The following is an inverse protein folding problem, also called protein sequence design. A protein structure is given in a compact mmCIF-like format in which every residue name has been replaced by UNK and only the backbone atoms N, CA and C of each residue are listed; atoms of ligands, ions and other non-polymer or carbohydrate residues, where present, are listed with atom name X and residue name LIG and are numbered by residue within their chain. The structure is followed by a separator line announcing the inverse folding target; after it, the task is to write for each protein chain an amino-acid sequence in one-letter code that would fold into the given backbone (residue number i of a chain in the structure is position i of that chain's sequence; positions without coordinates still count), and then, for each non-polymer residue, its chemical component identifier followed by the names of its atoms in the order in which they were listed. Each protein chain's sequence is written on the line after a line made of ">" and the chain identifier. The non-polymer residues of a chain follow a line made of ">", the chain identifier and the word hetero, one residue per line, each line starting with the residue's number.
data_IF_350879137740
#
_entry.id   IF_350879137740
#
_cell.length_a   1.000
_cell.length_b   1.000
_cell.length_c   1.000
_cell.angle_alpha   90.00
_cell.angle_beta   90.00
_cell.angle_gamma   90.00
#
_symmetry.space_group_name_H-M   'P 1'
#
loop_
_entity.id
_entity.type
_entity.pdbx_description
1 polymer ?
#
# COMPACT_ATOMS: atom_id res chain seq x y z
N UNK A 1 -2.31 29.11 -5.04
CA UNK A 1 -3.33 27.75 -4.67
C UNK A 1 -2.88 26.52 -4.11
N UNK A 2 -2.61 26.05 -3.20
CA UNK A 2 -2.45 24.95 -3.09
C UNK A 2 -2.56 23.86 -3.49
N UNK A 3 -1.83 22.48 -3.80
CA UNK A 3 -2.11 21.19 -4.95
C UNK A 3 -3.85 20.80 -4.67
N UNK A 4 -3.66 20.30 -3.11
CA UNK A 4 -5.37 19.83 -2.82
C UNK A 4 -6.06 21.02 -3.21
N UNK A 5 -6.11 22.10 -3.21
CA UNK A 5 -7.51 22.93 -3.40
C UNK A 5 -7.56 22.97 -5.28
N UNK A 6 -6.68 22.14 -5.90
CA UNK A 6 -6.94 22.15 -7.29
C UNK A 6 -7.38 21.21 -8.07
N UNK A 7 -7.56 20.14 -6.86
CA UNK A 7 -7.57 18.60 -7.18
C UNK A 7 -9.47 18.48 -7.31
N UNK A 8 -10.09 18.10 -8.13
CA UNK A 8 -11.48 17.73 -8.07
C UNK A 8 -11.46 16.44 -8.70
N UNK A 9 -12.89 16.01 -9.13
CA UNK A 9 -12.95 14.48 -9.28
C UNK A 9 -13.26 14.81 -10.71
N UNK A 10 -13.54 15.51 -11.32
CA UNK A 10 -13.35 15.87 -12.60
C UNK A 10 -12.03 16.04 -12.82
N UNK A 11 -10.92 16.91 -12.83
CA UNK A 11 -9.61 16.93 -13.22
C UNK A 11 -9.01 15.51 -12.70
N UNK A 12 -9.36 14.92 -11.92
CA UNK A 12 -9.08 13.71 -11.70
C UNK A 12 -9.35 12.35 -13.29
N UNK A 13 -10.44 12.26 -13.19
CA UNK A 13 -11.22 11.48 -14.11
C UNK A 13 -10.34 11.94 -15.79
N UNK A 14 -10.19 13.41 -15.69
CA UNK A 14 -9.53 13.71 -17.00
C UNK A 14 -8.12 13.17 -17.20
N UNK A 15 -7.46 13.11 -15.74
CA UNK A 15 -5.75 12.65 -16.10
C UNK A 15 -5.74 11.45 -16.03
N UNK A 16 -6.56 10.77 -15.27
CA UNK A 16 -6.50 9.25 -15.09
C UNK A 16 -7.38 7.96 -15.80
N UNK A 17 -8.72 8.84 -16.57
CA UNK A 17 -8.98 7.96 -17.55
C UNK A 17 -9.90 6.62 -17.04
N UNK A 18 -10.12 6.95 -15.34
CA UNK A 18 -10.68 5.16 -14.70
C UNK A 18 -11.80 4.55 -15.05
N UNK A 19 -11.45 3.30 -15.16
CA UNK A 19 -12.13 2.57 -15.56
C UNK A 19 -13.19 1.55 -14.75
N UNK A 20 -13.07 2.17 -13.68
CA UNK A 20 -13.82 1.95 -12.41
C UNK A 20 -14.51 2.61 -11.80
N UNK A 21 -15.27 2.65 -10.63
CA UNK A 21 -16.14 3.16 -10.41
C UNK A 21 -16.37 3.12 -9.14
N UNK A 22 -17.21 3.73 -8.39
CA UNK A 22 -17.73 3.75 -7.13
C UNK A 22 -18.53 2.50 -6.51
N UNK A 23 -18.89 1.48 -7.16
CA UNK A 23 -19.08 0.33 -6.74
C UNK A 23 -18.54 -0.35 -5.58
N UNK A 24 -16.99 -0.26 -5.78
CA UNK A 24 -16.10 -0.96 -4.15
C UNK A 24 -16.19 0.13 -3.21
N UNK A 25 -16.16 1.15 -2.89
CA UNK A 25 -16.50 2.11 -2.29
C UNK A 25 -17.72 1.93 -1.44
N UNK A 26 -18.97 1.53 -2.35
CA UNK A 26 -20.60 1.09 -1.63
C UNK A 26 -20.19 0.12 -0.90
N UNK A 27 -19.39 -0.98 -1.50
CA UNK A 27 -18.81 -2.21 -0.58
C UNK A 27 -18.43 -2.04 0.26
N UNK A 28 -17.29 -1.43 0.51
CA UNK A 28 -16.58 -1.17 1.68
C UNK A 28 -17.40 -0.09 2.50
N UNK A 29 -18.15 0.25 2.07
CA UNK A 29 -18.79 1.57 3.18
C UNK A 29 -20.13 0.27 4.06
N UNK A 30 -20.86 -0.58 3.36
CA UNK A 30 -21.41 -0.91 3.60
C UNK A 30 -21.32 -2.34 4.02
N UNK A 31 -19.70 -2.63 4.08
CA UNK A 31 -19.36 -3.81 4.92
C UNK A 31 -19.77 -3.62 6.36
N UNK A 32 -20.42 -5.13 6.86
CA UNK A 32 -20.60 -5.30 8.46
C UNK A 32 -19.85 -6.30 9.06
N UNK A 33 -18.84 -5.61 9.31
CA UNK A 33 -17.28 -6.61 10.13
C UNK A 33 -18.10 -7.16 11.21
N UNK A 34 -17.85 -8.59 11.35
CA UNK A 34 -18.12 -9.23 12.69
C UNK A 34 -17.45 -8.75 13.93
N UNK A 35 -17.47 -9.57 14.83
CA UNK A 35 -16.75 -9.21 16.27
C UNK A 35 -15.61 -9.72 16.45
N UNK A 36 -14.64 -9.51 16.77
CA UNK A 36 -13.09 -10.43 16.56
C UNK A 36 -12.55 -10.90 14.88
N UNK A 37 -13.22 -10.09 13.96
CA UNK A 37 -12.60 -10.10 12.44
C UNK A 37 -11.87 -8.28 12.24
N UNK A 38 -11.02 -8.38 10.96
CA UNK A 38 -10.89 -7.03 10.53
C UNK A 38 -11.11 -7.33 9.17
N UNK A 39 -11.80 -6.52 7.88
CA UNK A 39 -12.03 -6.67 7.19
C UNK A 39 -11.00 -6.00 6.06
N UNK A 40 -10.10 -6.01 5.40
CA UNK A 40 -8.89 -5.39 3.98
C UNK A 40 -9.70 -5.62 2.97
N UNK A 41 -9.09 -4.52 1.96
CA UNK A 41 -9.36 -4.54 0.29
C UNK A 41 -7.73 -4.21 0.09
N UNK A 42 -7.73 -5.00 -0.70
CA UNK A 42 -6.36 -4.51 -1.90
C UNK A 42 -6.65 -3.74 -2.66
N UNK A 43 -5.92 -2.41 -2.95
CA UNK A 43 -6.21 -1.42 -3.51
C UNK A 43 -5.20 -0.85 -4.90
N UNK A 44 -4.58 -1.86 -5.34
CA UNK A 44 -3.76 -2.09 -5.97
C UNK A 44 -2.14 -1.36 -5.01
N UNK A 45 -0.70 -1.53 -5.69
CA UNK A 45 0.69 -1.07 -5.03
C UNK A 45 0.39 -1.42 -3.83
N UNK A 46 0.62 -0.96 -2.89
CA UNK A 46 0.76 -1.23 -1.08
C UNK A 46 -0.64 -0.56 -0.54
N UNK A 47 -1.64 -0.31 -1.30
CA UNK A 47 -2.23 0.16 -0.98
C UNK A 47 -4.00 -0.58 -0.03
N UNK A 48 -3.93 -0.05 1.15
CA UNK A 48 -4.73 -1.09 1.40
C UNK A 48 -5.53 -0.55 2.47
N UNK A 49 -6.97 -0.52 2.42
CA UNK A 49 -8.69 0.30 3.60
C UNK A 49 -8.53 -1.41 4.50
N UNK A 50 -8.61 -0.66 6.01
CA UNK A 50 -8.96 -1.78 6.64
C UNK A 50 -10.19 -1.24 7.18
N UNK A 51 -11.42 -2.34 7.69
CA UNK A 51 -12.24 -1.74 8.36
C UNK A 51 -12.53 -2.60 9.73
N UNK A 52 -12.81 -2.21 11.03
CA UNK A 52 -13.20 -2.87 11.81
C UNK A 52 -14.86 -3.01 12.47
N UNK A 53 -14.92 -4.19 13.05
CA UNK A 53 -16.29 -4.18 14.04
C UNK A 53 -17.08 -2.71 14.46
N UNK A 54 -16.08 -2.10 14.80
CA UNK A 54 -16.76 -0.21 15.46
C UNK A 54 -16.55 0.46 14.19
N UNK A 55 -16.61 -0.21 13.26
CA UNK A 55 -16.50 0.58 11.92
C UNK A 55 -15.57 1.88 12.17
N UNK A 56 -14.42 1.52 12.52
CA UNK A 56 -12.97 2.36 12.15
C UNK A 56 -12.50 1.71 10.57
N UNK A 57 -12.01 3.18 9.78
CA UNK A 57 -11.85 2.81 8.70
C UNK A 57 -10.36 3.75 8.80
N UNK A 58 -9.40 3.01 8.16
CA UNK A 58 -8.15 3.45 7.89
C UNK A 58 -7.42 2.78 6.64
N UNK A 59 -7.08 3.85 5.78
CA UNK A 59 -5.97 3.55 4.98
C UNK A 59 -4.50 3.61 4.78
N UNK A 60 -4.05 2.59 4.21
CA UNK A 60 -2.42 2.47 4.20
C UNK A 60 -1.99 2.95 2.58
N UNK A 61 -1.41 4.03 2.56
CA UNK A 61 -0.44 3.83 0.52
C UNK A 61 -1.72 3.73 -0.30
N UNK A 62 -2.59 4.50 0.12
CA UNK A 62 -3.53 4.49 -1.13
C UNK A 62 -3.15 5.33 -2.27
N UNK A 63 -2.83 4.88 -3.58
CA UNK A 63 -2.27 5.78 -4.59
C UNK A 63 -3.23 5.35 -5.53
N UNK A 64 -4.03 6.80 -6.15
CA UNK A 64 -4.75 6.94 -7.13
C UNK A 64 -4.54 7.56 -8.10
N UNK A 65 -3.01 7.59 -8.78
CA UNK A 65 -2.06 8.20 -9.51
C UNK A 65 -1.84 7.25 -10.77
N UNK A 66 -1.46 8.28 -12.13
CA UNK A 66 -1.70 6.88 -13.24
C UNK A 66 -0.39 6.50 -13.52
N UNK A 67 1.14 6.62 -13.17
CA UNK A 67 2.31 6.74 -13.25
C UNK A 67 2.98 7.07 -14.30
N UNK A 68 2.13 8.37 -14.92
CA UNK A 68 2.97 8.88 -16.20
C UNK A 68 4.46 9.69 -15.88
N UNK A 69 5.71 8.96 -16.10
CA UNK A 69 6.90 9.34 -15.36
C UNK A 69 7.85 9.72 -16.77
N UNK A 70 7.36 9.43 -18.04
CA UNK A 70 7.95 9.59 -19.14
C UNK A 70 8.42 10.99 -19.57
N UNK A 71 9.00 11.29 -20.48
CA UNK A 71 9.16 12.42 -21.67
C UNK A 71 8.09 12.04 -22.27
N UNK A 72 8.10 12.94 -23.32
CA UNK A 72 7.34 12.42 -24.77
C UNK A 72 8.22 11.95 -25.19
N UNK A 73 9.60 11.87 -25.34
CA UNK A 73 10.51 10.93 -25.86
C UNK A 73 10.52 9.67 -25.25
N UNK A 74 9.53 9.37 -24.19
CA UNK A 74 9.74 7.90 -24.03
C UNK A 74 10.98 7.73 -22.60
N UNK A 75 11.65 9.04 -22.02
CA UNK A 75 12.38 8.74 -21.23
C UNK A 75 12.09 8.99 -20.09
N UNK A 76 12.80 8.72 -19.06
CA UNK A 76 12.67 8.95 -17.68
C UNK A 76 13.39 10.02 -17.52
N UNK A 77 12.35 11.21 -16.43
CA UNK A 77 12.95 11.81 -16.02
C UNK A 77 14.46 12.12 -15.75
N UNK A 78 15.43 13.11 -16.02
CA UNK A 78 16.51 12.77 -15.53
C UNK A 78 16.63 13.20 -13.68
N UNK A 79 17.29 12.08 -13.29
CA UNK A 79 16.80 12.46 -11.90
C UNK A 79 16.09 11.63 -11.02
N UNK A 80 14.72 11.06 -12.09
CA UNK A 80 14.11 10.06 -11.88
C UNK A 80 15.14 8.66 -10.68
N UNK A 81 14.15 8.35 -9.54
CA UNK A 81 15.15 7.03 -9.39
C UNK A 81 15.53 5.87 -9.55
N UNK A 82 14.68 5.40 -10.97
CA UNK A 82 14.70 4.73 -11.12
C UNK A 82 15.50 4.57 -12.54
N UNK A 83 15.83 6.11 -12.93
CA UNK A 83 16.69 5.97 -13.74
C UNK A 83 18.14 6.11 -13.00
N UNK A 84 18.49 6.76 -12.34
CA UNK A 84 19.41 6.52 -11.12
C UNK A 84 19.70 5.27 -10.81
N UNK A 85 18.77 4.32 -10.80
CA UNK A 85 18.96 2.68 -10.05
C UNK A 85 19.32 1.91 -11.01
N UNK A 86 18.88 2.47 -12.75
CA UNK A 86 19.61 1.77 -13.37
C UNK A 86 20.68 2.56 -14.42
N UNK A 87 21.64 3.23 -13.55
CA UNK A 87 22.61 3.43 -14.89
C UNK A 87 22.39 4.30 -15.52
N UNK A 88 21.25 5.08 -15.12
CA UNK A 88 20.74 5.72 -16.69
C UNK A 88 20.38 5.18 -17.84
N UNK A 89 19.87 3.95 -17.98
CA UNK A 89 19.73 3.44 -19.27
C UNK A 89 18.14 3.09 -19.39
N UNK A 90 18.08 3.96 -20.75
CA UNK A 90 16.68 3.80 -21.43
C UNK A 90 15.93 2.93 -20.63
N UNK A 91 14.42 3.10 -19.94
CA UNK A 91 13.58 2.17 -19.34
C UNK A 91 12.60 2.32 -20.00
N UNK A 92 11.45 1.41 -20.11
CA UNK A 92 10.52 1.20 -20.60
C UNK A 92 9.39 2.24 -19.88
N UNK A 93 8.04 3.05 -20.09
CA UNK A 93 7.62 3.98 -19.67
C UNK A 93 6.98 3.06 -18.35
N UNK A 94 7.31 3.28 -17.40
CA UNK A 94 6.31 2.85 -16.15
C UNK A 94 5.19 3.28 -16.06
N UNK A 95 3.83 2.63 -16.05
CA UNK A 95 2.51 2.67 -16.44
C UNK A 95 1.97 2.33 -15.14
N UNK A 96 0.92 2.99 -14.26
CA UNK A 96 -0.14 1.90 -14.01
C UNK A 96 -0.85 0.80 -15.02
N UNK A 97 -0.87 -0.45 -14.56
CA UNK A 97 -1.27 -1.73 -15.18
C UNK A 97 -2.78 -2.29 -14.89
N UNK A 98 -2.79 -1.69 -13.71
CA UNK A 98 -4.10 -1.83 -13.28
C UNK A 98 -5.45 -1.03 -13.31
N UNK A 99 -6.47 -1.13 -13.52
CA UNK A 99 -7.45 -0.25 -13.20
C UNK A 99 -8.09 0.08 -11.83
N UNK A 100 -8.26 1.06 -11.88
CA UNK A 100 -8.63 2.17 -10.69
C UNK A 100 -10.03 1.00 -9.72
N UNK A 101 -9.89 0.77 -9.07
CA UNK A 101 -11.20 0.17 -8.04
C UNK A 101 -12.03 0.46 -7.23
N UNK A 102 -11.39 1.76 -7.27
CA UNK A 102 -12.01 3.02 -6.36
C UNK A 102 -11.97 4.34 -6.67
N UNK A 103 -13.09 5.51 -6.30
CA UNK A 103 -13.23 6.01 -6.88
C UNK A 103 -12.81 7.42 -5.32
N UNK A 104 -11.67 8.07 -5.90
CA UNK A 104 -10.91 8.62 -4.29
C UNK A 104 -12.03 9.82 -4.28
N UNK A 105 -12.92 10.21 -4.58
CA UNK A 105 -14.38 11.20 -4.26
C UNK A 105 -14.90 11.22 -3.95
N UNK A 106 -15.51 9.60 -3.52
CA UNK A 106 -16.72 9.37 -3.60
C UNK A 106 -16.72 8.47 -1.81
N UNK A 107 -15.68 8.61 -1.49
CA UNK A 107 -15.82 8.10 0.02
C UNK A 107 -16.67 8.88 0.84
N UNK A 108 -17.51 8.27 2.02
CA UNK A 108 -17.94 8.94 2.91
C UNK A 108 -17.33 9.64 4.52
N UNK A 109 -16.28 8.18 4.66
CA UNK A 109 -15.80 7.96 5.88
C UNK A 109 -14.53 7.36 5.85
N UNK A 110 -13.38 8.16 6.85
CA UNK A 110 -12.15 7.42 6.65
C UNK A 110 -11.99 8.28 8.08
N UNK A 111 -11.11 7.52 8.83
CA UNK A 111 -10.44 7.60 9.96
C UNK A 111 -9.43 8.30 10.68
N UNK A 112 -8.50 7.52 9.36
CA UNK A 112 -6.89 7.94 9.52
C UNK A 112 -6.39 7.88 8.18
N UNK A 113 -5.46 8.21 7.76
CA UNK A 113 -4.82 8.30 6.38
C UNK A 113 -3.39 8.20 6.64
N UNK A 114 -2.66 6.69 6.34
CA UNK A 114 -1.30 6.50 6.80
C UNK A 114 -0.86 6.13 5.01
N UNK A 115 0.66 6.95 5.24
CA UNK A 115 1.56 6.50 4.44
C UNK A 115 3.09 5.80 5.28
N UNK A 116 3.65 4.63 4.67
CA UNK A 116 4.42 3.83 4.78
C UNK A 116 6.25 4.75 4.65
N UNK A 117 6.46 5.45 3.17
CA UNK A 117 6.78 6.58 2.63
C UNK A 117 6.64 7.55 1.51
N UNK A 118 7.20 8.83 1.23
CA UNK A 118 7.01 9.89 0.49
C UNK A 118 6.38 9.46 -1.07
N UNK A 119 6.97 8.25 -1.35
CA UNK A 119 7.20 7.79 -3.01
C UNK A 119 5.81 8.05 -3.43
N UNK A 120 5.50 7.99 -5.22
CA UNK A 120 4.42 8.49 -5.32
C UNK A 120 3.41 7.72 -5.85
N UNK A 121 3.60 6.35 -5.28
CA UNK A 121 3.23 5.33 -5.43
C UNK A 121 2.42 4.35 -4.14
N UNK A 122 2.70 5.56 -3.19
CA UNK A 122 2.61 5.41 -1.78
C UNK A 122 1.73 6.21 -0.87
N UNK A 123 1.05 7.45 -2.07
CA UNK A 123 0.88 8.98 -1.46
C UNK A 123 -0.06 9.43 -2.47
N UNK A 124 -1.44 9.80 -2.46
CA UNK A 124 -2.33 10.57 -3.28
C UNK A 124 -2.55 11.61 -3.04
N UNK A 125 -2.55 12.45 -3.56
CA UNK A 125 -3.19 13.88 -3.33
C UNK A 125 -4.33 14.29 -3.89
N UNK A 126 -4.59 13.12 -4.89
CA UNK A 126 -6.28 13.11 -4.96
C UNK A 126 -7.13 13.02 -3.35
N UNK A 127 -6.62 11.63 -3.18
CA UNK A 127 -6.92 10.99 -1.77
C UNK A 127 -6.98 12.33 -0.61
N UNK A 128 -5.92 12.97 -0.83
CA UNK A 128 -5.59 14.18 0.40
C UNK A 128 -6.29 15.08 0.35
N UNK A 129 -6.80 15.71 -0.74
CA UNK A 129 -7.75 16.69 -1.37
C UNK A 129 -9.38 16.27 -1.17
N UNK A 130 -9.94 14.95 -1.27
CA UNK A 130 -11.10 14.80 -1.05
C UNK A 130 -11.54 14.78 0.27
N UNK A 131 -10.03 13.77 1.23
CA UNK A 131 -10.19 14.43 2.84
C UNK A 131 -10.17 15.31 3.39
N UNK A 132 -9.27 16.51 2.57
CA UNK A 132 -9.71 18.21 3.81
C UNK A 132 -10.73 18.90 2.99
N UNK A 133 -11.00 18.83 1.70
CA UNK A 133 -12.20 19.20 1.34
C UNK A 133 -13.74 19.28 1.44
N UNK A 134 -14.10 17.77 1.86
CA UNK A 134 -15.24 17.07 2.41
C UNK A 134 -14.89 17.54 3.54
N UNK A 135 -13.90 18.08 4.55
CA UNK A 135 -14.24 18.48 5.96
C UNK A 135 -14.53 17.17 6.63
N UNK A 136 -13.64 15.97 6.31
CA UNK A 136 -14.00 14.32 6.99
C UNK A 136 -13.18 14.54 8.33
N UNK A 137 -14.17 14.29 9.63
CA UNK A 137 -13.86 14.28 10.65
C UNK A 137 -13.73 12.82 11.32
N UNK A 138 -13.22 12.25 12.75
CA UNK A 138 -13.27 11.40 13.10
C UNK A 138 -12.88 11.27 14.87
N UNK A 139 -12.83 10.49 15.44
CA UNK A 139 -13.19 10.90 17.24
C UNK A 139 -11.96 10.40 17.95
N UNK A 140 -11.72 11.14 18.49
CA UNK A 140 -10.91 10.73 19.47
C UNK A 140 -10.58 9.47 20.12
N UNK A 141 -10.02 9.24 21.54
CA UNK A 141 -9.74 8.33 22.41
C UNK A 141 -10.93 8.91 23.47
N UNK A 142 -11.25 10.16 23.87
CA UNK A 142 -11.94 10.58 24.46
C UNK A 142 -13.45 11.17 23.71
N UNK A 143 -13.87 10.54 22.64
CA UNK A 143 -14.76 10.49 21.82
C UNK A 143 -15.15 11.86 21.27
N UNK A 144 -14.25 12.70 21.24
CA UNK A 144 -14.35 13.68 21.01
C UNK A 144 -14.10 14.34 19.33
N UNK A 145 -15.05 15.05 18.32
CA UNK A 145 -14.67 14.66 16.98
C UNK A 145 -13.14 15.84 16.99
N UNK A 146 -12.64 15.09 15.97
CA UNK A 146 -11.65 15.83 15.06
C UNK A 146 -11.28 15.69 13.31
N UNK A 147 -10.63 16.10 13.14
CA UNK A 147 -10.38 16.46 11.49
C UNK A 147 -9.46 14.77 11.66
N UNK A 148 -9.62 14.51 10.67
CA UNK A 148 -9.13 12.75 10.27
C UNK A 148 -7.32 13.23 10.18
N UNK A 149 -6.82 12.46 10.53
CA UNK A 149 -5.47 12.95 10.81
C UNK A 149 -4.37 11.83 9.41
N UNK A 150 -3.29 12.64 9.25
CA UNK A 150 -2.36 12.15 8.21
C UNK A 150 -1.23 11.86 8.81
N UNK A 151 -0.92 10.42 9.04
CA UNK A 151 0.18 9.89 9.86
C UNK A 151 1.03 9.17 8.75
N UNK A 152 2.65 9.61 8.87
CA UNK A 152 3.70 9.10 8.31
C UNK A 152 4.83 9.51 8.71
N UNK A 153 6.17 9.37 8.38
CA UNK A 153 7.33 9.55 8.23
C UNK A 153 7.63 10.84 8.22
N UNK A 154 8.53 11.64 8.48
CA UNK A 154 8.85 12.84 8.40
C UNK A 154 8.75 13.25 6.60
N UNK A 155 9.42 13.01 5.95
CA UNK A 155 9.02 13.24 4.58
C UNK A 155 7.84 13.48 3.69
N UNK A 156 7.23 12.15 4.38
CA UNK A 156 5.64 12.32 4.29
C UNK A 156 4.41 13.24 4.44
N UNK A 157 4.87 13.39 5.70
CA UNK A 157 4.50 14.43 6.17
C UNK A 157 4.20 15.91 5.68
N UNK A 158 5.40 15.97 5.60
CA UNK A 158 6.24 17.28 4.46
C UNK A 158 5.64 17.20 3.00
N UNK A 159 5.54 16.50 2.37
CA UNK A 159 5.25 16.07 1.27
C UNK A 159 3.51 16.53 1.26
N UNK A 160 2.90 15.88 2.09
CA UNK A 160 1.38 16.91 2.56
C UNK A 160 1.17 18.28 2.82
N UNK A 161 2.37 18.72 3.80
CA UNK A 161 2.15 20.30 3.93
C UNK A 161 2.61 21.17 2.23
N UNK A 162 3.32 20.12 2.11
CA UNK A 162 3.59 21.02 0.65
C UNK A 162 2.62 21.11 -0.52
N UNK A 163 1.74 20.04 -0.60
CA UNK A 163 0.37 20.08 -0.69
C UNK A 163 -1.08 20.64 -0.43
N UNK A 164 -0.55 21.26 1.01
CA UNK A 164 -1.71 21.75 1.57
C UNK A 164 -2.40 21.22 2.71
N UNK A 165 -1.61 19.81 3.12
CA UNK A 165 -2.86 19.52 4.07
C UNK A 165 -2.11 20.21 5.52
N UNK A 166 -3.04 20.58 6.34
CA UNK A 166 -2.65 21.46 6.95
C UNK A 166 -2.02 20.77 8.32
N UNK A 167 -1.20 21.65 8.87
CA UNK A 167 0.15 20.85 9.93
C UNK A 167 -0.49 20.61 11.05
N UNK A 168 -1.69 20.95 11.82
CA UNK A 168 -2.04 20.35 13.08
C UNK A 168 -3.38 18.92 12.50
N UNK A 169 -3.24 18.68 11.10
CA UNK A 169 -3.85 17.31 10.92
C UNK A 169 -2.61 16.24 10.81
N UNK A 170 -1.21 16.52 10.42
CA UNK A 170 -0.17 15.77 10.32
C UNK A 170 0.26 15.33 11.30
N UNK A 171 0.57 13.98 11.98
CA UNK A 171 1.20 13.19 12.57
C UNK A 171 2.31 12.55 12.28
N UNK A 172 3.82 13.30 12.79
CA UNK A 172 5.09 12.60 12.16
C UNK A 172 5.32 11.45 13.05
N UNK A 173 5.58 10.04 12.27
CA UNK A 173 5.96 9.04 13.52
C UNK A 173 7.43 8.18 12.76
N UNK A 174 7.77 8.02 13.63
CA UNK A 174 9.01 7.39 13.53
C UNK A 174 9.27 5.64 14.28
N UNK A 175 10.04 4.91 13.74
CA UNK A 175 10.22 3.49 14.84
C UNK A 175 10.16 4.18 16.00
N UNK A 176 8.77 2.61 16.79
CA UNK A 176 8.55 2.87 18.46
C UNK A 176 7.75 4.01 18.16
N UNK A 177 7.25 4.38 17.66
CA UNK A 177 5.74 5.62 17.98
C UNK A 177 4.95 4.31 17.93
N UNK A 178 3.52 4.58 18.86
CA UNK A 178 2.32 4.08 18.58
C UNK A 178 1.18 5.56 18.81
N UNK A 179 0.24 5.27 18.02
CA UNK A 179 -0.89 6.06 17.58
C UNK A 179 -2.21 4.98 17.78
N UNK A 180 -2.82 5.47 18.36
CA UNK A 180 -4.40 4.75 18.59
C UNK A 180 -5.42 5.35 17.96
N UNK A 181 -6.16 5.11 16.94
CA UNK A 181 -7.35 5.43 16.16
C UNK A 181 -8.53 4.41 16.69
N UNK A 182 -9.38 5.00 17.50
CA UNK A 182 -10.71 4.07 17.83
C UNK A 182 -10.45 2.80 18.78
N UNK A 183 -10.32 1.83 17.94
CA UNK A 183 -10.12 0.65 18.27
C UNK A 183 -8.74 -0.43 17.53
N UNK A 184 -8.23 0.75 16.67
CA UNK A 184 -6.90 -0.01 16.55
C UNK A 184 -5.80 0.80 16.96
N UNK A 185 -4.36 -0.28 17.31
CA UNK A 185 -3.29 0.33 17.86
C UNK A 185 -2.79 0.18 16.07
N UNK A 186 -1.71 1.13 16.25
CA UNK A 186 -0.98 1.45 14.88
C UNK A 186 0.42 1.81 15.33
N UNK A 187 1.46 0.53 15.40
CA UNK A 187 2.79 0.83 15.50
C UNK A 187 3.62 1.10 14.55
N UNK A 188 4.62 2.40 14.51
CA UNK A 188 5.59 2.47 13.46
C UNK A 188 6.88 1.59 13.91
N UNK A 189 7.35 1.23 13.00
CA UNK A 189 8.65 -0.10 12.98
C UNK A 189 9.69 0.81 11.74
N UNK A 190 11.07 -0.10 12.46
CA UNK A 190 12.20 0.00 11.12
C UNK A 190 11.57 -0.26 9.88
N UNK A 191 11.97 0.58 8.60
CA UNK A 191 12.09 0.12 7.07
C UNK A 191 13.06 -0.25 6.56
N UNK A 192 12.85 -0.93 6.26
CA UNK A 192 13.90 -1.71 4.90
C UNK A 192 14.57 -1.12 3.62
N UNK A 193 13.47 -0.05 3.20
CA UNK A 193 13.58 0.55 1.87
C UNK A 193 14.54 1.33 1.92
N UNK A 194 15.67 0.29 0.96
CA UNK A 194 16.77 0.81 0.58
C UNK A 194 16.81 1.89 -0.39
N UNK A 195 15.31 2.07 -1.44
CA UNK A 195 15.05 2.78 -2.73
C UNK A 195 15.15 4.23 -1.69
N UNK A 196 14.58 4.31 -0.27
CA UNK A 196 14.43 5.77 0.11
C UNK A 196 15.45 6.21 0.67
N UNK A 197 16.62 5.45 0.75
CA UNK A 197 17.84 5.92 1.23
C UNK A 197 18.42 6.47 0.33
N UNK A 198 18.27 5.99 -0.99
CA UNK A 198 19.22 6.76 -2.38
C UNK A 198 17.99 7.70 -2.75
N UNK A 199 17.27 7.46 -3.50
CA UNK A 199 16.13 8.40 -3.31
C UNK A 199 16.03 10.03 -2.98
N UNK A 200 15.45 10.69 -3.60
CA UNK A 200 14.92 12.10 -3.73
C UNK A 200 13.31 11.99 -3.80
N UNK A 201 13.25 13.24 -2.78
CA UNK A 201 11.48 13.01 -3.14
C UNK A 201 11.13 13.28 -4.93
N UNK A 202 10.75 12.20 -5.65
CA UNK A 202 10.52 12.37 -7.18
C UNK A 202 8.98 13.11 -7.74
N UNK A 203 8.60 13.47 -6.84
CA UNK A 203 7.21 13.66 -6.88
C UNK A 203 6.90 15.62 -8.15
N UNK A 204 8.00 15.93 -7.89
CA UNK A 204 8.57 17.23 -8.41
C UNK A 204 9.86 17.85 -8.67
N UNK A 205 9.29 19.03 -9.31
CA UNK A 205 10.87 20.02 -9.97
C UNK A 205 11.80 20.12 -9.27
N UNK A 206 11.04 20.00 -7.85
CA UNK A 206 12.25 20.58 -6.26
C UNK A 206 12.96 19.39 -5.48
N UNK A 207 13.16 18.34 -6.80
CA UNK A 207 14.05 17.08 -6.19
C UNK A 207 15.25 17.26 -5.16
N UNK A 208 15.56 17.06 -4.09
CA UNK A 208 16.72 17.02 -3.85
C UNK A 208 17.94 16.39 -4.95
N UNK A 209 19.45 16.71 -5.28
CA UNK A 209 20.21 16.06 -5.98
C UNK A 209 21.08 14.89 -4.84
N UNK A 210 20.92 13.99 -5.71
CA UNK A 210 21.42 12.82 -5.06
C UNK A 210 23.15 13.49 -4.42
N UNK A 211 23.38 13.54 -3.59
CA UNK A 211 24.69 13.66 -2.51
C UNK A 211 25.49 12.94 -2.89
N UNK A 212 25.16 11.50 -3.25
CA UNK A 212 26.58 10.50 -2.82
C UNK A 212 26.28 10.05 -1.55
N UNK A 213 26.06 10.38 -0.62
CA UNK A 213 25.91 10.61 0.73
C UNK A 213 25.14 9.87 1.33
N UNK A 214 25.40 8.73 1.46
CA UNK A 214 24.42 7.64 2.29
C UNK A 214 23.21 8.59 3.24
N UNK A 215 22.26 8.19 3.03
CA UNK A 215 21.74 9.49 4.57
C UNK A 215 21.64 9.13 5.90
N UNK A 216 21.98 9.63 6.83
CA UNK A 216 22.21 8.86 7.40
C UNK A 216 20.68 8.85 8.50
N UNK A 217 19.32 9.33 8.15
CA UNK A 217 18.01 8.80 9.00
C UNK A 217 17.01 8.12 7.84
N UNK A 218 17.37 6.89 7.70
CA UNK A 218 16.62 6.30 6.90
C UNK A 218 14.90 6.59 7.83
N UNK A 219 14.84 6.86 9.09
CA UNK A 219 13.54 6.75 10.28
C UNK A 219 12.78 8.25 9.51
N UNK A 220 13.28 9.32 8.74
CA UNK A 220 12.63 10.76 8.30
C UNK A 220 11.86 10.06 7.33
N UNK A 221 12.50 9.06 6.78
CA UNK A 221 12.44 8.05 5.12
C UNK A 221 11.32 7.53 5.08
N UNK A 222 11.27 6.65 5.68
CA UNK A 222 10.45 5.90 5.63
C UNK A 222 10.07 4.67 7.07
N UNK A 223 8.80 4.05 7.16
CA UNK A 223 8.09 3.34 8.30
C UNK A 223 7.62 1.81 7.35
N UNK A 224 7.99 0.79 8.89
CA UNK A 224 6.42 -0.29 8.57
C UNK A 224 6.08 -0.03 9.54
N UNK A 225 4.38 -0.79 9.46
CA UNK A 225 3.54 -0.72 10.33
C UNK A 225 2.83 -1.75 10.87
N UNK A 226 2.93 -2.24 12.19
CA UNK A 226 1.63 -3.18 12.68
C UNK A 226 0.53 -2.94 13.49
N UNK A 227 -0.67 -2.86 12.54
CA UNK A 227 -1.68 -2.87 12.88
C UNK A 227 -2.59 -3.40 13.57
N UNK A 228 -2.67 -3.44 15.05
CA UNK A 228 -3.58 -3.90 16.26
C UNK A 228 -4.68 -3.68 16.06
N UNK A 229 -5.51 -4.83 15.23
CA UNK A 229 -7.01 -4.71 15.36
C UNK A 229 -7.67 -5.91 16.14
N UNK A 230 -8.96 -5.66 16.34
CA UNK A 230 -9.83 -6.74 17.26
C UNK A 230 -10.16 -7.89 16.05
N UNK A 231 -9.20 -8.36 14.91
CA UNK A 231 -9.65 -9.54 14.52
C UNK A 231 -7.90 -9.82 14.35
N UNK A 232 -6.64 -9.28 14.54
CA UNK A 232 -5.52 -9.44 14.38
C UNK A 232 -4.58 -8.42 14.57
N UNK A 233 -3.18 -9.17 14.26
CA UNK A 233 -2.36 -8.00 13.81
C UNK A 233 -1.63 -8.00 12.78
N UNK A 234 -1.62 -7.00 12.01
CA UNK A 234 -1.45 -7.01 10.65
C UNK A 234 -0.06 -6.37 10.30
N UNK A 235 0.99 -6.71 9.96
CA UNK A 235 2.31 -6.32 9.45
C UNK A 235 2.21 -5.60 7.92
N UNK A 236 2.58 -4.41 7.85
CA UNK A 236 2.69 -3.87 6.54
C UNK A 236 4.20 -2.94 6.31
N UNK A 237 4.72 -3.98 5.29
CA UNK A 237 6.25 -3.94 4.78
C UNK A 237 6.56 -2.47 4.60
N UNK A 238 5.55 -1.74 3.59
CA UNK A 238 5.75 -0.93 3.04
C UNK A 238 6.80 -1.12 1.55
N UNK A 239 7.50 -0.27 1.02
CA UNK A 239 8.54 -0.71 -0.22
C UNK A 239 9.72 -1.49 0.40
N UNK A 240 9.46 -1.99 1.73
CA UNK A 240 10.45 -2.58 2.35
C UNK A 240 11.41 -4.22 1.80
N UNK A 241 12.83 -3.66 1.45
CA UNK A 241 13.48 -5.01 1.03
C UNK A 241 13.39 -6.15 1.55
N UNK A 242 13.89 -7.52 1.71
CA UNK A 242 14.40 -8.42 2.61
C UNK A 242 15.42 -8.17 3.64
N UNK A 243 15.44 -8.13 4.91
CA UNK A 243 16.28 -7.64 6.02
C UNK A 243 16.38 -9.15 6.85
N UNK A 244 17.16 -9.35 7.34
CA UNK A 244 17.19 -9.90 8.58
C UNK A 244 17.06 -9.70 9.71
N UNK A 245 16.53 -8.45 9.40
CA UNK A 245 15.96 -7.70 10.61
C UNK A 245 14.48 -7.64 11.00
N UNK A 246 13.77 -8.57 10.01
CA UNK A 246 12.23 -8.83 10.06
C UNK A 246 12.40 -9.70 11.26
N UNK A 247 13.67 -10.48 11.20
CA UNK A 247 13.25 -11.22 12.97
C UNK A 247 13.28 -11.03 14.23
N UNK A 248 13.91 -9.72 14.17
CA UNK A 248 14.10 -8.54 15.12
C UNK A 248 12.19 -8.01 15.73
N UNK A 249 11.35 -8.10 14.75
CA UNK A 249 10.04 -7.52 14.98
C UNK A 249 9.38 -8.82 14.89
N UNK A 250 9.06 -9.87 14.27
CA UNK A 250 8.84 -11.54 14.45
C UNK A 250 9.16 -11.76 15.92
N UNK A 251 10.14 -11.43 17.01
CA UNK A 251 10.52 -11.68 18.21
C UNK A 251 9.52 -10.80 19.31
N UNK A 252 9.71 -9.20 18.62
CA UNK A 252 9.06 -8.39 19.73
C UNK A 252 7.33 -8.43 19.50
N UNK A 253 6.84 -8.70 18.43
CA UNK A 253 5.46 -8.57 18.35
C UNK A 253 4.55 -10.10 17.69
N UNK A 254 3.74 -10.39 18.14
CA UNK A 254 3.11 -11.15 17.22
C UNK A 254 2.15 -10.85 16.46
N UNK A 255 2.58 -11.37 14.71
CA UNK A 255 2.23 -11.22 13.46
C UNK A 255 0.80 -11.87 13.16
N UNK A 256 -0.32 -11.65 13.14
CA UNK A 256 -0.84 -12.39 11.99
C UNK A 256 -0.92 -12.56 10.83
N UNK A 257 -1.07 -11.23 10.16
CA UNK A 257 -0.70 -11.26 8.48
C UNK A 257 0.25 -10.35 8.00
N UNK A 258 1.14 -10.81 7.12
CA UNK A 258 2.16 -9.82 6.70
C UNK A 258 1.91 -9.46 5.12
N UNK A 259 1.71 -8.35 5.22
CA UNK A 259 2.09 -7.97 3.63
C UNK A 259 3.64 -7.58 3.47
N UNK A 260 3.89 -8.32 1.95
CA UNK A 260 5.33 -8.20 1.40
C UNK A 260 5.47 -7.49 0.15
N UNK A 261 6.34 -6.45 0.29
CA UNK A 261 6.16 -5.74 -1.30
C UNK A 261 7.35 -6.60 -2.26
N UNK A 262 6.86 -7.59 -3.06
CA UNK A 262 7.01 -8.09 -4.03
C UNK A 262 6.94 -7.83 -5.92
N UNK A 263 7.96 -8.14 -6.29
CA UNK A 263 8.07 -7.40 -7.89
C UNK A 263 9.18 -8.21 -8.40
N UNK A 264 9.12 -8.23 -10.01
CA UNK A 264 10.13 -8.67 -10.75
C UNK A 264 11.30 -7.52 -10.42
N UNK A 265 12.62 -7.88 -10.40
CA UNK A 265 13.67 -6.78 -10.39
C UNK A 265 14.03 -6.24 -11.79
N UNK A 266 14.52 -5.17 -12.17
CA UNK A 266 14.96 -5.28 -13.48
C UNK A 266 16.80 -5.55 -13.57
N UNK A 267 17.15 -6.04 -14.35
CA UNK A 267 18.32 -6.31 -14.59
C UNK A 267 19.57 -5.56 -13.81
N UNK A 268 19.99 -5.93 -12.76
CA UNK A 268 21.09 -5.08 -12.02
C UNK A 268 20.44 -4.68 -11.02
N UNK A 269 19.19 -4.62 -10.65
CA UNK A 269 18.68 -3.82 -9.46
C UNK A 269 17.39 -4.63 -8.89
N UNK A 270 17.81 -4.27 -7.81
CA UNK A 270 17.41 -5.05 -6.58
C UNK A 270 16.09 -4.12 -5.80
N UNK A 271 14.93 -3.73 -6.36
CA UNK A 271 14.04 -3.09 -5.55
C UNK A 271 12.72 -3.74 -5.25
N UNK A 272 12.66 -4.71 -5.27
CA UNK A 272 11.80 -5.53 -4.66
C UNK A 272 11.71 -7.12 -3.82
N UNK A 273 11.05 -7.11 -2.87
CA UNK A 273 11.27 -8.51 -2.52
C UNK A 273 11.56 -9.94 -3.82
N UNK A 274 12.35 -10.27 -3.79
CA UNK A 274 12.21 -11.49 -4.60
C UNK A 274 10.65 -12.74 -4.12
N UNK A 275 10.44 -13.59 -4.77
CA UNK A 275 9.56 -14.79 -3.94
C UNK A 275 9.95 -15.65 -2.73
N UNK A 276 11.66 -15.68 -3.04
CA UNK A 276 11.90 -16.66 -1.76
C UNK A 276 12.49 -15.75 -1.25
N UNK A 277 12.12 -13.91 -0.93
CA UNK A 277 12.92 -12.86 0.34
C UNK A 277 11.24 -12.75 0.97
N UNK A 278 10.15 -13.03 0.10
CA UNK A 278 8.61 -13.01 0.88
C UNK A 278 8.80 -14.30 1.64
N UNK A 279 8.83 -15.37 1.53
CA UNK A 279 8.77 -16.43 2.32
C UNK A 279 9.72 -16.21 3.13
N UNK A 280 11.10 -15.81 3.08
CA UNK A 280 12.36 -15.49 4.34
C UNK A 280 11.42 -14.36 5.30
N UNK A 281 11.10 -13.41 4.94
CA UNK A 281 9.62 -12.14 5.61
C UNK A 281 8.85 -13.09 6.34
N UNK A 282 8.05 -13.57 5.63
CA UNK A 282 7.23 -14.80 6.52
C UNK A 282 8.17 -15.48 7.53
N UNK A 283 8.96 -16.59 7.62
CA UNK A 283 9.59 -17.03 8.18
C UNK A 283 10.16 -15.66 9.21
N UNK A 284 10.56 -15.19 9.63
CA UNK A 284 11.60 -14.43 10.03
C UNK A 284 10.66 -13.33 10.65
N UNK A 285 9.57 -12.81 10.68
CA UNK A 285 8.03 -12.48 10.89
C UNK A 285 7.70 -13.44 12.06
N UNK A 286 7.23 -15.11 11.73
CA UNK A 286 7.00 -15.43 12.48
C UNK A 286 5.09 -15.89 11.99
N UNK A 287 4.74 -14.73 10.68
CA UNK A 287 3.61 -14.57 11.20
C UNK A 287 2.66 -15.66 10.42
N UNK A 288 1.43 -15.40 10.49
CA UNK A 288 0.54 -17.35 9.78
C UNK A 288 0.39 -17.06 8.82
N UNK A 289 0.01 -15.95 8.04
CA UNK A 289 -0.31 -16.07 6.70
C UNK A 289 0.50 -14.81 6.49
N UNK A 290 1.12 -15.03 4.67
CA UNK A 290 2.15 -13.73 4.10
C UNK A 290 0.99 -13.60 3.11
N UNK A 291 1.13 -12.49 2.26
CA UNK A 291 -0.17 -11.73 1.14
C UNK A 291 1.41 -11.04 0.96
N UNK A 292 1.89 -11.30 -1.11
CA UNK A 292 2.63 -10.69 -1.77
C UNK A 292 1.48 -9.24 -2.13
N UNK A 293 2.30 -8.38 -2.00
CA UNK A 293 1.67 -7.15 -2.74
C UNK A 293 2.18 -6.35 -3.13
N UNK A 294 1.88 -5.33 -4.03
CA UNK A 294 3.04 -4.28 -5.23
C UNK A 294 3.60 -5.16 -6.33
N UNK A 295 3.47 -6.14 -6.56
CA UNK A 295 3.29 -7.23 -8.14
C UNK A 295 2.72 -6.78 -9.48
N UNK A 296 1.74 -5.86 -8.82
CA UNK A 296 0.33 -5.53 -9.55
C UNK A 296 0.47 -4.79 -10.71
N UNK A 297 0.88 -3.34 -10.30
CA UNK A 297 0.35 -1.97 -10.22
C UNK A 297 1.49 -1.48 -11.51
N UNK A 298 2.67 -1.64 -11.54
CA UNK A 298 3.72 -0.88 -12.34
C UNK A 298 4.05 -2.37 -13.72
N UNK A 299 3.85 -1.61 -15.26
CA UNK A 299 4.26 -2.43 -16.44
C UNK A 299 5.56 -3.03 -16.10
N UNK A 300 6.42 -2.18 -15.38
CA UNK A 300 7.62 -2.96 -15.36
C UNK A 300 8.22 -3.62 -14.07
N UNK A 301 7.86 -3.88 -13.29
CA UNK A 301 7.45 -4.93 -11.76
C UNK A 301 6.37 -5.44 -11.60
N UNK A 302 5.64 -5.86 -12.86
CA UNK A 302 5.15 -7.46 -12.90
C UNK A 302 5.43 -8.46 -12.28
N UNK A 303 5.07 -9.50 -11.66
CA UNK A 303 5.52 -10.40 -11.19
C UNK A 303 4.43 -11.63 -11.34
N UNK A 304 5.01 -12.93 -11.27
CA UNK A 304 3.82 -14.27 -11.01
C UNK A 304 4.10 -14.74 -9.54
N UNK A 305 3.43 -14.62 -9.20
CA UNK A 305 2.65 -15.26 -7.75
C UNK A 305 2.75 -16.98 -7.61
N UNK A 306 2.92 -17.14 -8.79
CA UNK A 306 2.94 -19.06 -9.06
C UNK A 306 4.12 -19.12 -8.55
N UNK A 307 5.20 -18.36 -9.01
CA UNK A 307 6.62 -18.78 -8.14
C UNK A 307 6.58 -18.64 -6.59
N UNK A 308 5.95 -18.05 -5.63
CA UNK A 308 5.57 -18.64 -4.49
C UNK A 308 5.54 -19.50 -4.35
N UNK A 309 4.28 -19.52 -4.68
CA UNK A 309 3.51 -20.94 -4.46
C UNK A 309 4.51 -22.20 -4.49
N UNK A 310 4.86 -22.02 -5.67
CA UNK A 310 5.81 -23.29 -6.32
C UNK A 310 6.97 -23.16 -5.48
N UNK A 311 7.80 -22.35 -4.42
CA UNK A 311 8.68 -22.35 -3.64
C UNK A 311 8.38 -22.75 -2.32
N UNK A 312 6.90 -22.27 -2.00
CA UNK A 312 6.43 -22.31 -0.88
C UNK A 312 5.86 -24.22 -0.64
N UNK A 313 5.55 -24.67 -1.79
CA UNK A 313 4.84 -26.45 -1.65
C UNK A 313 6.31 -26.90 -1.55
N UNK A 314 7.48 -26.66 -2.10
CA UNK A 314 8.94 -27.28 -2.80
C UNK A 314 9.67 -27.14 -0.84
N UNK A 315 9.19 -26.13 -0.12
CA UNK A 315 10.10 -25.78 0.75
C UNK A 315 9.08 -25.98 2.09
N UNK A 316 7.85 -26.08 2.59
CA UNK A 316 6.94 -25.95 3.60
C UNK A 316 7.41 -27.01 4.58
N UNK A 317 7.31 -27.90 3.65
CA UNK A 317 7.23 -29.27 4.19
C UNK A 317 9.42 -29.63 5.34
N UNK A 318 10.05 -29.33 4.49
CA UNK A 318 11.21 -29.31 4.52
C UNK A 318 11.88 -28.32 5.78
N UNK A 319 11.33 -26.99 5.70
CA UNK A 319 11.53 -25.90 6.59
C UNK A 319 10.51 -25.75 7.70
N UNK A 320 9.59 -26.64 7.59
CA UNK A 320 8.48 -26.67 9.14
C UNK A 320 8.15 -25.57 9.20
N UNK A 321 7.62 -24.58 8.02
CA UNK A 321 6.75 -23.58 7.62
C UNK A 321 5.39 -23.51 8.62
N UNK A 322 5.25 -22.39 9.59
CA UNK A 322 4.28 -22.53 10.26
C UNK A 322 3.02 -21.56 9.88
N UNK A 323 3.54 -20.81 8.53
CA UNK A 323 2.55 -20.09 7.96
C UNK A 323 2.37 -20.56 6.32
N UNK A 324 1.07 -20.05 5.69
CA UNK A 324 1.20 -20.38 4.23
C UNK A 324 1.03 -18.89 3.52
N UNK A 325 0.87 -18.32 2.32
CA UNK A 325 0.95 -17.30 1.21
C UNK A 325 -0.65 -17.43 1.41
N UNK A 326 -1.25 -16.31 0.54
CA UNK A 326 -2.40 -15.69 0.36
C UNK A 326 -2.25 -14.56 -0.61
N UNK A 327 -2.56 -15.73 -2.30
CA UNK A 327 -2.53 -14.52 -3.03
C UNK A 327 -4.03 -13.89 -3.52
N UNK A 328 -3.55 -12.36 -3.18
CA UNK A 328 -4.77 -11.30 -2.78
C UNK A 328 -4.35 -10.82 -4.68
N UNK A 329 -5.99 -10.39 -5.08
CA UNK A 329 -6.33 -9.38 -6.35
C UNK A 329 -6.58 -7.96 -5.72
N UNK A 330 -6.43 -7.12 -6.99
CA UNK A 330 -6.65 -5.84 -6.36
C UNK A 330 -8.25 -5.66 -6.70
N UNK A 331 -8.52 -4.83 -5.68
CA UNK A 331 -10.13 -4.92 -5.20
C UNK A 331 -10.98 -6.06 -4.54
N UNK A 332 -10.33 -6.89 -4.31
CA UNK A 332 -10.19 -8.39 -3.54
C UNK A 332 -10.77 -7.74 -1.86
N UNK A 333 -11.82 -8.53 -1.17
CA UNK A 333 -12.21 -8.42 0.15
C UNK A 333 -11.31 -9.54 0.91
N UNK A 334 -10.15 -9.47 2.16
CA UNK A 334 -9.94 -10.34 2.96
C UNK A 334 -10.37 -10.13 4.54
N UNK A 335 -10.62 -10.68 4.86
CA UNK A 335 -11.16 -10.73 6.29
C UNK A 335 -10.52 -12.07 7.07
N UNK A 336 -9.93 -11.10 8.04
CA UNK A 336 -9.09 -12.22 8.92
C UNK A 336 -9.97 -12.14 10.42
N UNK A 337 -10.06 -13.08 11.08
CA UNK A 337 -9.29 -14.84 10.90
C UNK A 337 -10.46 -15.36 9.97
N UNK A 338 -11.38 -14.97 9.84
CA UNK A 338 -12.53 -15.55 8.77
C UNK A 338 -12.05 -16.22 7.50
N UNK A 339 -11.54 -15.53 6.98
CA UNK A 339 -10.58 -15.81 5.96
C UNK A 339 -9.07 -16.59 5.72
N UNK A 340 -8.64 -16.94 6.99
CA UNK A 340 -7.43 -17.47 7.21
C UNK A 340 -6.45 -18.50 6.47
N UNK A 341 -7.51 -19.43 6.44
CA UNK A 341 -7.08 -20.50 5.79
C UNK A 341 -7.62 -20.26 4.33
N UNK A 342 -7.54 -19.46 3.27
CA UNK A 342 -7.47 -19.32 2.08
C UNK A 342 -6.05 -19.03 1.74
N UNK A 343 -5.85 -19.90 0.40
CA UNK A 343 -4.68 -19.54 -0.62
C UNK A 343 -4.77 -18.50 -1.35
N UNK A 344 -5.88 -18.43 -2.10
CA UNK A 344 -6.56 -17.91 -3.23
C UNK A 344 -7.43 -16.81 -3.00
N UNK A 345 -7.76 -15.79 -3.32
CA UNK A 345 -8.66 -15.10 -3.86
C UNK A 345 -9.65 -15.58 -4.58
N UNK A 346 -10.92 -15.59 -4.37
CA UNK A 346 -11.97 -15.72 -5.78
C UNK A 346 -12.71 -14.74 -5.54
N UNK A 347 -13.21 -14.49 -6.81
CA UNK A 347 -13.96 -13.69 -6.96
C UNK A 347 -15.51 -13.98 -6.43
N UNK A 348 -16.57 -12.62 -5.91
CA UNK A 348 -17.87 -13.01 -5.46
C UNK A 348 -17.87 -14.21 -6.51
N UNK A 349 -18.98 -15.21 -6.01
CA UNK A 349 -20.07 -15.39 -6.61
C UNK A 349 -20.79 -14.34 -6.91
N UNK A 350 -21.55 -14.14 -8.05
CA UNK A 350 -22.93 -13.25 -8.27
C UNK A 350 -21.87 -12.17 -9.59
N UNK A 351 -21.16 -11.71 -10.02
CA UNK A 351 -20.10 -11.80 -10.83
C UNK A 351 -20.25 -12.28 -11.76
N UNK A 352 -19.49 -13.54 -11.16
CA UNK A 352 -19.41 -14.90 -12.57
C UNK A 352 -20.95 -15.32 -12.48
N UNK A 353 -21.43 -15.00 -11.87
CA UNK A 353 -23.38 -15.40 -11.82
C UNK A 353 -24.25 -14.68 -13.01
N UNK A 354 -23.49 -13.58 -13.14
CA UNK A 354 -24.14 -12.63 -14.28
C UNK A 354 -23.51 -13.26 -15.94
N UNK A 355 -22.99 -14.07 -15.94
CA UNK A 355 -22.03 -14.50 -17.18
C UNK A 355 -22.61 -16.20 -16.78
N UNK A 356 -23.32 -16.96 -18.22
CA UNK A 356 -23.96 -18.37 -18.25
C UNK A 356 -22.06 -18.94 -18.12
N UNK A 357 -21.01 -18.33 -18.62
CA UNK A 357 -19.74 -18.63 -19.19
C UNK A 357 -18.33 -18.22 -18.50
N UNK A 358 -18.26 -17.52 -17.35
CA UNK A 358 -17.08 -16.90 -16.74
C UNK A 358 -15.50 -17.05 -17.60
N UNK A 359 -15.60 -17.80 -18.39
CA UNK A 359 -14.24 -18.48 -19.20
C UNK A 359 -14.17 -17.32 -20.83
N UNK A 360 -15.96 -17.55 -20.88
CA UNK A 360 -16.02 -16.56 -22.17
C UNK A 360 -16.20 -15.14 -22.14
N UNK A 361 -16.03 -14.42 -20.58
CA UNK A 361 -16.16 -13.03 -20.54
C UNK A 361 -14.93 -12.55 -21.72
N UNK A 362 -15.39 -11.40 -22.37
CA UNK A 362 -14.69 -10.92 -23.55
C UNK A 362 -13.27 -10.17 -22.82
N UNK A 363 -13.63 -9.43 -21.45
CA UNK A 363 -12.96 -8.86 -20.34
C UNK A 363 -12.43 -9.10 -19.02
N UNK A 364 -11.89 -10.84 -18.96
CA UNK A 364 -11.62 -11.39 -18.22
C UNK A 364 -9.54 -11.13 -18.01
N UNK A 365 -8.85 -10.50 -18.88
CA UNK A 365 -7.67 -9.77 -18.60
C UNK A 365 -7.95 -8.62 -18.15
N UNK A 366 -8.67 -7.82 -17.67
CA UNK A 366 -9.01 -6.51 -17.43
C UNK A 366 -9.06 -6.51 -15.82
N UNK A 367 -9.56 -7.96 -15.56
CA UNK A 367 -9.97 -8.07 -13.51
C UNK A 367 -8.96 -8.28 -13.22
#
# INVERSE_FOLDING_TARGET
>A
MSKISEMTRESWIESTFPEWGTWLVEDIENEVVAPGNVAMWWLGCTGVWFKTPADTNITIDLWCGNGKRTHGDGKMKVGHQMANMCGGRAMQPNLRNVPFVIDPFAFKKVDAVLATHYHQDHMSAEWAAHVINSGMTTTDENGKEIPVPFIGPKKSVELWQKWGVPADRCITVKPGDSIKIKDIEIIALDSFDRTCIVTTDSTGPDREELTGVCPTDMDDKAVNYLVKTPGGNIYHSGDSHFSIYFAKHGKDYDVDVAFGSFGENPIGMQYKMTSIDVLRMAENLQCKVVVPIHWDVWTNFQADCDEIKVLYDFKKDRNEYKFHPFFWQVGGKYTYPADKDKIYYHHRRGFEDCFEAPQNIPFRSCL
#
